data_IF_636770777403
#
_entry.id   IF_636770777403
#
_cell.length_a   1.000
_cell.length_b   1.000
_cell.length_c   1.000
_cell.angle_alpha   90.00
_cell.angle_beta   90.00
_cell.angle_gamma   90.00
#
_symmetry.space_group_name_H-M   'P 1'
#
loop_
_entity.id
_entity.type
_entity.pdbx_description
1 polymer ?
#
# COMPACT_ATOMS: atom_id res chain seq x y z
N UNK A 1 -29.30 -34.40 12.03
CA UNK A 1 -28.80 -33.05 12.92
C UNK A 1 -27.83 -33.08 13.05
N UNK A 2 -26.43 -32.34 11.76
CA UNK A 2 -25.57 -31.88 11.55
C UNK A 2 -25.21 -30.56 12.21
N UNK A 3 -24.19 -30.39 13.53
CA UNK A 3 -24.04 -28.96 13.64
C UNK A 3 -22.28 -29.02 13.09
N UNK A 4 -23.02 -27.46 12.52
CA UNK A 4 -22.27 -27.05 11.73
C UNK A 4 -21.23 -25.51 12.64
N UNK A 5 -20.19 -25.59 12.45
CA UNK A 5 -18.94 -24.92 13.07
C UNK A 5 -18.92 -23.41 12.37
N UNK A 6 -18.70 -22.46 13.65
CA UNK A 6 -19.17 -21.26 13.48
C UNK A 6 -17.77 -20.89 12.66
N UNK A 7 -18.14 -20.11 11.75
CA UNK A 7 -17.25 -18.94 10.87
C UNK A 7 -16.40 -18.06 11.20
N UNK A 8 -15.23 -18.47 11.43
CA UNK A 8 -14.01 -17.59 11.78
C UNK A 8 -14.10 -16.07 11.19
N UNK A 9 -14.26 -15.22 12.10
CA UNK A 9 -14.44 -13.61 11.64
C UNK A 9 -12.73 -13.35 10.90
N UNK A 10 -13.16 -13.25 9.65
CA UNK A 10 -12.37 -12.42 8.73
C UNK A 10 -11.96 -10.93 9.16
N UNK A 11 -11.21 -10.64 9.69
CA UNK A 11 -10.88 -9.22 10.41
C UNK A 11 -11.04 -8.49 9.29
N UNK A 12 -12.34 -7.58 9.35
CA UNK A 12 -12.25 -5.76 8.31
C UNK A 12 -11.04 -5.43 8.64
N UNK A 13 -9.73 -5.78 7.32
CA UNK A 13 -8.68 -4.90 6.99
C UNK A 13 -9.53 -3.59 6.01
N UNK A 14 -9.28 -2.35 6.98
CA UNK A 14 -9.67 -1.34 6.32
C UNK A 14 -10.60 -1.25 5.35
N UNK A 15 -11.59 -0.87 5.36
CA UNK A 15 -12.46 -0.33 4.15
C UNK A 15 -12.71 1.02 3.78
N UNK A 16 -11.09 1.59 3.48
CA UNK A 16 -10.89 2.81 3.18
C UNK A 16 -10.85 2.81 1.81
N UNK A 17 -11.39 3.28 0.93
CA UNK A 17 -11.01 3.39 -0.33
C UNK A 17 -9.47 3.73 -0.76
N UNK A 18 -8.57 2.64 -1.22
CA UNK A 18 -7.29 2.90 -1.96
C UNK A 18 -6.99 3.21 -3.20
N UNK A 19 -6.82 4.17 -3.82
CA UNK A 19 -6.45 4.41 -5.07
C UNK A 19 -4.93 3.88 -5.07
N UNK A 20 -4.49 2.48 -6.43
CA UNK A 20 -3.17 2.16 -6.42
C UNK A 20 -2.90 3.04 -7.53
N UNK A 21 -1.46 3.54 -6.83
CA UNK A 21 -0.35 4.50 -7.23
C UNK A 21 1.07 4.15 -8.04
N UNK A 22 1.19 2.84 -7.46
CA UNK A 22 2.15 2.29 -8.10
C UNK A 22 3.07 1.14 -7.52
N UNK A 23 4.00 0.34 -7.13
CA UNK A 23 4.45 -0.70 -6.51
C UNK A 23 5.75 -0.16 -5.81
N UNK A 24 5.90 -1.39 -5.13
CA UNK A 24 7.32 -1.75 -4.18
C UNK A 24 7.70 -2.98 -4.94
N UNK A 25 9.24 -3.21 -4.82
CA UNK A 25 9.69 -4.81 -4.53
C UNK A 25 11.24 -4.54 -4.08
N UNK A 26 11.98 -5.25 -3.41
CA UNK A 26 13.79 -5.84 -3.38
C UNK A 26 14.19 -5.01 -4.42
N UNK A 27 15.47 -4.42 -4.00
CA UNK A 27 16.12 -3.77 -5.37
C UNK A 27 17.16 -4.93 -5.69
N UNK A 28 17.26 -5.19 -7.14
CA UNK A 28 18.69 -5.99 -7.38
C UNK A 28 20.14 -5.86 -6.47
N UNK A 29 20.41 -4.82 -6.29
CA UNK A 29 21.41 -3.97 -5.75
C UNK A 29 21.91 -4.92 -4.29
N UNK A 30 20.85 -5.08 -3.80
CA UNK A 30 21.06 -5.58 -1.83
C UNK A 30 20.44 -4.22 -1.10
N UNK A 31 19.75 -4.68 -0.36
CA UNK A 31 19.63 -3.29 0.60
C UNK A 31 18.39 -2.51 0.25
N UNK A 32 17.75 -2.48 -0.59
CA UNK A 32 17.03 -1.08 -0.63
C UNK A 32 15.78 -1.61 -1.24
N UNK A 33 14.84 -1.24 -1.13
CA UNK A 33 13.29 -0.97 -1.28
C UNK A 33 13.63 -0.42 -3.37
N UNK A 34 13.06 -0.48 -4.64
CA UNK A 34 12.46 0.20 -5.19
C UNK A 34 11.35 0.57 -5.45
N UNK A 35 10.58 1.47 -5.59
CA UNK A 35 9.28 2.57 -5.81
C UNK A 35 9.63 2.68 -6.83
N UNK A 36 8.43 2.28 -7.60
CA UNK A 36 7.56 2.62 -9.16
C UNK A 36 6.56 2.92 -8.79
N UNK A 37 5.85 4.28 -9.39
CA UNK A 37 4.79 4.95 -9.51
C UNK A 37 4.43 5.48 -10.59
N UNK A 38 3.02 5.32 -11.13
CA UNK A 38 2.66 5.81 -12.18
C UNK A 38 2.36 7.29 -11.99
N UNK A 39 3.59 7.97 -13.14
CA UNK A 39 3.29 9.15 -13.29
C UNK A 39 1.63 9.67 -13.02
N UNK A 40 0.93 9.14 -14.07
CA UNK A 40 -0.67 9.41 -14.08
C UNK A 40 -1.34 9.43 -12.78
N UNK A 41 -1.06 8.31 -12.48
CA UNK A 41 -1.56 8.12 -10.66
C UNK A 41 -1.24 9.08 -9.90
N UNK A 42 0.31 9.59 -10.11
CA UNK A 42 0.74 10.78 -8.95
C UNK A 42 -0.05 12.10 -9.32
N UNK A 43 -0.14 12.09 -10.76
CA UNK A 43 -1.03 13.67 -10.89
C UNK A 43 -2.62 13.81 -10.51
N UNK A 44 -2.70 12.85 -10.01
CA UNK A 44 -4.21 12.66 -9.81
C UNK A 44 -4.41 12.27 -8.07
N UNK A 45 -3.36 12.29 -7.49
CA UNK A 45 -3.43 12.09 -6.13
C UNK A 45 -3.65 13.45 -5.27
N UNK A 46 -4.37 13.21 -4.13
CA UNK A 46 -4.70 14.12 -3.03
C UNK A 46 -3.15 14.51 -2.51
N UNK A 47 -2.96 16.21 -2.39
CA UNK A 47 -1.99 16.52 -1.66
C UNK A 47 -2.02 17.29 -0.32
N UNK A 48 -1.39 17.76 0.27
CA UNK A 48 -1.48 18.68 1.83
C UNK A 48 0.14 19.57 1.17
N UNK A 49 0.05 21.09 1.89
CA UNK A 49 0.89 21.74 2.09
C UNK A 49 1.68 21.72 3.22
N UNK A 50 2.99 21.94 3.59
CA UNK A 50 3.44 22.42 4.64
C UNK A 50 3.32 23.45 4.89
N UNK A 51 3.62 24.20 6.58
CA UNK A 51 3.67 25.82 6.66
C UNK A 51 4.73 26.19 5.34
N UNK A 52 6.04 25.40 5.51
CA UNK A 52 6.64 25.99 4.56
C UNK A 52 6.63 26.10 2.79
N UNK A 53 5.31 25.64 2.48
CA UNK A 53 4.59 25.95 1.17
C UNK A 53 5.51 24.44 0.22
N UNK A 54 5.44 23.88 1.10
CA UNK A 54 6.08 22.60 0.32
C UNK A 54 4.79 21.25 0.06
N UNK A 55 4.64 20.64 -1.66
CA UNK A 55 3.39 20.08 -1.58
C UNK A 55 3.68 18.89 -1.40
N UNK A 56 3.09 17.58 -0.95
CA UNK A 56 3.68 16.49 -0.73
C UNK A 56 2.16 15.54 -1.10
N UNK A 57 2.45 14.26 -1.80
CA UNK A 57 1.63 13.24 -2.12
C UNK A 57 1.59 11.79 -0.87
N UNK A 58 0.48 12.18 0.53
CA UNK A 58 0.65 10.77 1.10
C UNK A 58 0.43 9.25 0.22
N UNK A 59 1.31 8.53 0.61
CA UNK A 59 1.67 7.12 0.09
C UNK A 59 1.59 6.17 0.93
N UNK A 60 1.25 5.22 1.10
CA UNK A 60 0.82 4.02 1.89
C UNK A 60 1.10 2.91 1.13
N UNK A 61 2.12 1.75 2.28
CA UNK A 61 2.49 0.62 1.71
C UNK A 61 1.61 -0.40 2.79
N UNK A 62 0.77 -1.72 2.68
CA UNK A 62 0.96 -2.40 3.36
C UNK A 62 1.75 -3.01 4.29
N UNK A 63 2.25 -2.51 5.64
CA UNK A 63 3.44 -3.13 6.53
C UNK A 63 3.33 -5.25 6.05
N UNK A 64 2.35 -5.50 6.41
CA UNK A 64 2.19 -7.39 6.22
C UNK A 64 2.66 -7.18 4.50
N UNK A 65 2.34 -7.00 3.76
CA UNK A 65 2.58 -7.22 2.19
C UNK A 65 4.04 -6.55 1.96
N UNK A 66 5.08 -5.59 2.43
CA UNK A 66 6.21 -5.12 2.82
C UNK A 66 6.95 -6.46 3.20
N UNK A 67 6.29 -6.78 4.29
CA UNK A 67 7.59 -7.98 4.92
C UNK A 67 7.72 -8.93 3.52
N UNK A 68 6.37 -9.98 4.01
CA UNK A 68 6.17 -10.90 2.45
C UNK A 68 7.36 -10.41 1.25
N UNK A 69 7.37 -9.16 0.59
CA UNK A 69 8.12 -8.41 -0.29
C UNK A 69 9.79 -8.90 -0.16
N UNK A 70 10.02 -8.32 0.90
CA UNK A 70 11.28 -8.56 2.10
C UNK A 70 12.41 -9.57 2.18
N UNK A 71 10.59 -10.43 2.53
CA UNK A 71 11.59 -11.95 2.98
C UNK A 71 11.41 -13.01 2.11
N UNK A 72 11.18 -12.21 0.81
CA UNK A 72 11.48 -13.01 -0.28
C UNK A 72 10.17 -13.79 -0.97
N UNK A 73 8.63 -13.76 -0.05
CA UNK A 73 7.44 -14.39 -0.46
C UNK A 73 6.63 -14.07 -1.44
N UNK A 74 7.04 -12.37 -1.74
CA UNK A 74 5.98 -11.96 -2.75
C UNK A 74 7.26 -10.98 -3.25
N UNK A 75 7.45 -11.11 -4.75
CA UNK A 75 8.36 -10.26 -5.68
C UNK A 75 7.95 -9.02 -5.73
N UNK A 76 6.58 -8.42 -5.74
CA UNK A 76 6.33 -6.85 -5.51
C UNK A 76 5.13 -6.57 -4.49
N UNK A 77 5.16 -5.53 -4.08
CA UNK A 77 3.49 -5.15 -2.95
C UNK A 77 3.35 -3.58 -3.77
N UNK A 78 1.70 -3.24 -3.35
CA UNK A 78 1.42 -1.85 -3.88
C UNK A 78 1.76 -0.79 -3.17
N UNK A 79 1.74 1.12 -3.53
CA UNK A 79 1.82 1.60 -3.30
C UNK A 79 0.19 2.19 -3.48
N UNK A 80 -0.11 2.79 -3.01
CA UNK A 80 -1.40 3.31 -2.50
C UNK A 80 -2.06 4.62 -1.89
N UNK A 81 -2.90 5.48 -2.32
CA UNK A 81 -3.03 6.74 -1.16
C UNK A 81 -4.23 6.28 -0.61
N UNK A 82 -4.43 6.66 0.68
CA UNK A 82 -5.95 6.62 1.42
C UNK A 82 -6.58 7.67 0.62
N UNK A 83 -7.56 7.30 0.14
CA UNK A 83 -8.79 8.65 0.15
C UNK A 83 -9.70 8.91 1.26
N UNK A 84 -9.30 9.56 1.79
CA UNK A 84 -10.01 10.02 3.04
C UNK A 84 -11.23 10.60 2.67
N UNK A 85 -12.47 10.34 3.34
CA UNK A 85 -13.54 10.55 2.75
C UNK A 85 -14.11 11.79 3.26
#
# INVERSE_FOLDING_TARGET
MPKATPKKDEQKENENPTTLVGWARCSKAGGALKLSLHTEAVSGCRTYSTAEGADYVPLVISMAALRRVIDGQQAVTTVSQFQES
#
